data_IF_604057622309
#
_entry.id   IF_604057622309
#
_cell.length_a   1.000
_cell.length_b   1.000
_cell.length_c   1.000
_cell.angle_alpha   90.00
_cell.angle_beta   90.00
_cell.angle_gamma   90.00
#
_symmetry.space_group_name_H-M   'P 1'
#
loop_
_entity.id
_entity.type
_entity.pdbx_description
1 polymer ?
#
# COMPACT_ATOMS: atom_id res chain seq x y z
N UNK A 1 -14.27 16.05 -0.43
CA UNK A 1 -15.50 17.01 -1.39
C UNK A 1 -14.61 18.14 -2.50
N UNK A 2 -15.91 18.98 -2.78
CA UNK A 2 -14.91 20.29 -3.46
C UNK A 2 -14.37 20.97 -2.47
N UNK A 3 -13.41 21.64 -3.10
CA UNK A 3 -12.63 22.46 -1.96
C UNK A 3 -11.41 22.02 -1.28
N UNK A 4 -10.13 22.29 -0.36
CA UNK A 4 -9.11 21.92 0.08
C UNK A 4 -9.45 20.82 0.82
N UNK A 5 -8.87 19.71 1.02
CA UNK A 5 -8.93 18.75 1.89
C UNK A 5 -7.89 18.22 2.44
N UNK A 6 -8.08 18.22 3.22
CA UNK A 6 -6.69 17.07 4.06
C UNK A 6 -7.05 15.64 4.15
N UNK A 7 -5.76 14.66 3.68
CA UNK A 7 -5.73 12.98 3.98
C UNK A 7 -4.83 12.87 4.88
N UNK A 8 -5.33 11.95 5.93
CA UNK A 8 -4.05 11.28 6.97
C UNK A 8 -4.23 9.78 6.56
N UNK A 9 -3.16 9.02 6.98
CA UNK A 9 -3.18 7.83 6.77
C UNK A 9 -2.18 7.62 7.82
N UNK A 10 -2.44 6.41 8.31
CA UNK A 10 -1.66 6.00 9.03
C UNK A 10 -0.66 4.46 8.45
N UNK A 11 0.90 4.33 8.96
CA UNK A 11 1.22 3.18 8.50
C UNK A 11 1.17 2.26 8.79
N UNK A 12 0.15 2.23 9.60
CA UNK A 12 -0.12 0.33 10.29
C UNK A 12 -1.66 0.38 9.45
N UNK A 13 -1.81 0.96 8.39
CA UNK A 13 -3.15 1.06 7.48
C UNK A 13 -2.54 0.60 6.20
N UNK A 14 -1.35 0.47 5.84
CA UNK A 14 -0.80 -0.04 4.88
C UNK A 14 -1.01 -1.46 4.17
N UNK A 15 -1.53 -0.65 2.83
CA UNK A 15 -2.46 -2.17 2.08
C UNK A 15 -1.15 -2.86 1.37
N UNK A 16 0.53 -2.82 1.71
CA UNK A 16 1.41 -3.90 1.45
C UNK A 16 1.57 -4.73 2.62
N UNK A 17 0.89 -4.23 3.53
CA UNK A 17 1.68 -5.27 4.68
C UNK A 17 0.53 -6.18 5.75
N UNK A 18 1.13 -7.07 6.12
CA UNK A 18 -0.16 -7.64 6.90
C UNK A 18 -0.70 -7.26 8.40
N UNK A 19 -1.14 -6.89 8.98
CA UNK A 19 -1.85 -6.26 9.80
C UNK A 19 -1.30 -7.54 11.58
N UNK A 20 -1.40 -8.41 11.03
CA UNK A 20 -1.32 -9.61 12.30
C UNK A 20 -1.29 -11.11 11.74
N UNK A 21 0.09 -11.87 11.79
CA UNK A 21 0.38 -13.19 12.04
C UNK A 21 -0.09 -13.99 13.75
N UNK A 22 -1.05 -14.66 13.28
CA UNK A 22 -1.65 -16.05 13.98
C UNK A 22 -1.02 -16.69 14.44
N UNK A 23 -0.28 -16.35 15.87
CA UNK A 23 0.33 -17.37 16.48
C UNK A 23 -0.43 -19.21 16.99
N UNK A 24 0.45 -20.09 16.84
CA UNK A 24 -0.64 -21.41 16.99
C UNK A 24 -1.26 -21.74 18.11
N UNK A 25 -0.88 -20.67 19.59
CA UNK A 25 -1.39 -20.53 20.46
C UNK A 25 -2.74 -19.64 20.69
N UNK A 26 -2.67 -18.73 19.81
CA UNK A 26 -4.15 -18.19 19.09
C UNK A 26 -4.99 -18.71 18.16
N UNK A 27 -4.41 -19.48 17.40
CA UNK A 27 -5.32 -19.85 16.67
C UNK A 27 -5.99 -21.32 17.81
N UNK A 28 -5.38 -21.62 18.66
CA UNK A 28 -5.59 -22.94 19.78
C UNK A 28 -7.35 -22.11 20.69
N UNK A 29 -6.72 -21.03 20.58
CA UNK A 29 -7.59 -20.16 21.84
C UNK A 29 -8.57 -20.04 20.79
N UNK A 30 -8.89 -20.40 19.41
CA UNK A 30 -10.14 -19.86 18.57
C UNK A 30 -10.08 -18.34 18.31
N UNK A 31 -8.48 -17.24 18.28
CA UNK A 31 -8.35 -16.20 17.47
C UNK A 31 -7.57 -16.29 16.66
N UNK A 32 -9.19 -16.32 15.57
CA UNK A 32 -8.56 -16.20 13.81
C UNK A 32 -8.85 -15.12 13.67
N UNK A 33 -8.40 -14.60 12.28
CA UNK A 33 -8.93 -13.13 11.59
C UNK A 33 -10.71 -13.70 11.39
N UNK A 34 -10.95 -12.69 10.37
CA UNK A 34 -12.40 -13.29 10.36
C UNK A 34 -13.12 -14.29 9.90
N UNK A 35 -14.22 -15.35 10.00
CA UNK A 35 -14.53 -16.28 10.04
C UNK A 35 -13.83 -16.44 8.19
N UNK A 36 -14.20 -15.78 7.09
CA UNK A 36 -13.92 -15.92 6.34
C UNK A 36 -12.32 -15.81 5.08
N UNK A 37 -11.18 -15.16 6.24
CA UNK A 37 -10.28 -14.59 6.24
C UNK A 37 -9.29 -16.49 6.41
N UNK A 38 -9.33 -17.29 5.72
CA UNK A 38 -8.56 -18.28 5.61
C UNK A 38 -7.37 -18.43 4.84
N UNK A 39 -6.35 -19.36 5.18
CA UNK A 39 -4.83 -18.99 4.89
C UNK A 39 -4.49 -18.20 4.30
N UNK A 40 -5.48 -18.10 2.94
CA UNK A 40 -5.21 -16.68 1.96
C UNK A 40 -4.92 -15.33 2.81
N UNK A 41 -5.20 -15.27 3.89
CA UNK A 41 -5.32 -13.81 4.19
C UNK A 41 -3.80 -13.27 5.28
N UNK A 42 -2.70 -14.20 5.43
CA UNK A 42 -1.56 -14.65 5.55
C UNK A 42 -0.64 -14.27 4.54
N UNK A 43 -0.95 -13.73 3.33
CA UNK A 43 -0.02 -12.82 2.33
C UNK A 43 0.20 -11.67 2.58
N UNK A 44 0.66 -11.18 3.23
CA UNK A 44 1.45 -9.62 2.76
C UNK A 44 2.93 -9.43 3.78
N UNK A 45 3.45 -8.18 3.51
CA UNK A 45 4.59 -7.64 4.01
C UNK A 45 5.21 -7.29 5.28
N UNK A 46 5.70 -8.09 5.77
CA UNK A 46 5.74 -7.97 7.48
C UNK A 46 5.63 -6.24 7.65
N UNK A 47 5.27 -6.17 8.94
CA UNK A 47 4.37 -4.46 8.94
C UNK A 47 6.02 -4.18 9.77
N UNK A 48 7.53 -4.45 10.08
CA UNK A 48 8.51 -3.75 10.40
C UNK A 48 9.66 -3.73 9.14
N UNK A 49 8.65 -4.35 7.95
CA UNK A 49 9.60 -4.08 7.06
C UNK A 49 9.46 -3.30 6.34
N UNK A 50 8.15 -2.62 6.22
CA UNK A 50 7.70 -1.56 5.58
C UNK A 50 8.89 -0.41 4.78
N UNK A 51 9.65 -0.01 5.26
CA UNK A 51 10.52 0.77 5.17
C UNK A 51 12.02 0.36 4.95
N UNK A 52 12.26 1.04 4.34
CA UNK A 52 14.09 0.35 4.50
C UNK A 52 14.82 0.89 6.02
N UNK A 53 15.93 0.05 6.05
CA UNK A 53 16.46 0.35 6.53
C UNK A 53 17.30 1.84 7.21
N UNK A 54 17.58 2.45 6.33
CA UNK A 54 18.60 3.45 6.22
C UNK A 54 19.86 3.42 7.06
N UNK A 55 20.31 4.81 7.56
CA UNK A 55 21.63 4.58 8.03
C UNK A 55 21.42 5.80 9.06
N UNK A 56 22.71 5.64 10.33
CA UNK A 56 22.49 6.39 11.85
C UNK A 56 22.97 7.74 11.22
N UNK A 57 23.08 8.18 10.10
CA UNK A 57 23.28 9.51 9.42
C UNK A 57 21.85 10.10 8.94
N UNK A 58 20.98 9.28 8.87
CA UNK A 58 19.93 9.03 7.73
C UNK A 58 20.17 9.30 6.89
N UNK A 59 19.52 8.16 6.09
CA UNK A 59 19.22 8.06 4.44
C UNK A 59 18.67 9.09 3.84
N UNK A 60 18.71 9.49 2.66
CA UNK A 60 17.90 10.45 2.40
C UNK A 60 16.88 9.85 1.27
N UNK A 61 15.63 9.94 1.25
CA UNK A 61 14.66 9.02 0.33
C UNK A 61 13.69 10.05 -0.27
N UNK A 62 13.33 9.81 -1.31
CA UNK A 62 11.79 10.70 -2.52
C UNK A 62 10.29 9.80 -1.69
N UNK A 63 9.85 10.83 -1.02
CA UNK A 63 8.26 10.16 -0.85
C UNK A 63 7.32 10.85 -1.97
N UNK A 64 7.09 9.84 -2.92
CA UNK A 64 6.23 10.19 -4.11
C UNK A 64 4.98 9.46 -3.83
N UNK A 65 3.98 10.87 -4.03
CA UNK A 65 2.28 10.31 -3.75
C UNK A 65 1.77 10.84 -4.84
N UNK A 66 0.74 10.10 -5.75
CA UNK A 66 -0.28 10.53 -6.46
C UNK A 66 -1.69 10.04 -6.55
N UNK A 67 -2.66 10.92 -6.53
CA UNK A 67 -3.51 10.91 -6.86
C UNK A 67 -4.20 10.32 -7.99
N UNK A 68 -4.83 9.54 -8.14
CA UNK A 68 -6.37 8.93 -9.73
C UNK A 68 -7.47 8.92 -9.46
N UNK A 69 -7.94 8.58 -10.26
CA UNK A 69 -9.27 8.76 -10.50
C UNK A 69 -10.05 7.72 -10.37
N UNK A 70 -10.65 7.11 -9.12
CA UNK A 70 -11.18 6.17 -8.07
C UNK A 70 -11.98 5.64 -9.10
N UNK A 71 -13.06 5.98 -9.99
CA UNK A 71 -13.77 5.49 -10.94
C UNK A 71 -13.44 4.73 -11.74
N UNK A 72 -12.29 5.73 -12.84
CA UNK A 72 -11.41 4.79 -13.91
C UNK A 72 -10.49 3.37 -13.01
N UNK A 73 -10.17 3.36 -11.78
CA UNK A 73 -9.40 2.65 -10.97
C UNK A 73 -9.77 1.26 -10.79
N UNK A 74 -10.98 1.73 -10.70
CA UNK A 74 -11.65 0.19 -9.94
C UNK A 74 -12.57 -0.68 -11.14
N UNK A 75 -12.27 -1.73 -10.96
CA UNK A 75 -12.97 -2.65 -12.15
C UNK A 75 -14.62 -3.19 -11.90
N UNK A 76 -14.81 -3.39 -10.18
CA UNK A 76 -16.04 -3.83 -9.91
C UNK A 76 -17.48 -2.81 -9.33
N UNK A 77 -16.41 -1.72 -9.17
CA UNK A 77 -17.27 -0.61 -8.45
C UNK A 77 -17.54 -0.35 -6.70
N UNK A 78 -18.24 0.33 -6.37
CA UNK A 78 -18.35 1.00 -5.15
C UNK A 78 -18.62 -0.25 -3.90
N UNK A 79 -19.07 -1.08 -4.70
CA UNK A 79 -19.49 -2.01 -3.86
C UNK A 79 -19.46 -3.65 -3.35
N UNK A 80 -18.37 -3.75 -3.29
CA UNK A 80 -17.51 -5.04 -3.06
C UNK A 80 -17.27 -5.28 -2.40
N UNK A 81 -17.53 -6.37 -1.32
CA UNK A 81 -17.19 -6.45 -0.36
C UNK A 81 -15.74 -7.41 0.02
N UNK A 82 -14.49 -6.33 0.03
CA UNK A 82 -13.46 -7.29 -0.42
C UNK A 82 -13.38 -7.82 0.98
N UNK A 83 -12.77 -9.43 1.13
CA UNK A 83 -12.48 -10.12 2.06
C UNK A 83 -10.79 -10.23 2.00
N UNK A 84 -10.09 -9.64 3.62
CA UNK A 84 -8.70 -9.78 3.18
C UNK A 84 -8.42 -8.52 1.94
N UNK A 85 -8.95 -7.31 2.83
CA UNK A 85 -8.29 -6.56 1.80
C UNK A 85 -6.96 -5.65 2.74
N UNK A 86 -6.17 -6.19 3.47
CA UNK A 86 -5.19 -5.59 4.03
C UNK A 86 -3.64 -5.56 3.60
N UNK A 87 -3.74 -6.88 2.83
CA UNK A 87 -2.08 -6.68 1.96
C UNK A 87 -2.70 -6.77 0.23
N UNK A 88 -3.61 -5.86 -0.03
CA UNK A 88 -4.13 -5.89 -1.74
C UNK A 88 -2.97 -5.65 -2.54
N UNK A 89 -2.34 -4.74 -2.40
CA UNK A 89 -0.88 -4.45 -3.04
C UNK A 89 -0.04 -5.15 -3.33
N UNK A 90 0.19 -6.49 -2.55
CA UNK A 90 1.39 -7.22 -3.36
C UNK A 90 0.10 -8.94 -3.24
N UNK A 91 -1.28 -8.98 -2.36
CA UNK A 91 -1.46 -10.36 -2.63
C UNK A 91 -2.87 -10.32 -3.06
N UNK A 92 -3.33 -9.32 -3.58
CA UNK A 92 -4.65 -9.16 -4.29
C UNK A 92 -5.82 -9.37 -3.14
N UNK A 93 -7.07 -9.60 -3.64
CA UNK A 93 -8.24 -9.75 -2.82
C UNK A 93 -8.68 -11.15 -3.31
N UNK A 94 -8.97 -11.70 -2.37
CA UNK A 94 -9.49 -13.27 -2.40
C UNK A 94 -10.94 -13.30 -3.32
N UNK A 95 -10.58 -14.29 -4.17
CA UNK A 95 -11.67 -14.93 -4.87
C UNK A 95 -12.51 -13.53 -5.52
N UNK A 96 -11.40 -12.36 -6.14
CA UNK A 96 -11.77 -11.07 -6.65
C UNK A 96 -10.76 -10.57 -7.90
N UNK A 97 -11.44 -9.64 -8.81
CA UNK A 97 -10.32 -9.06 -9.63
C UNK A 97 -9.73 -8.43 -8.80
N UNK A 98 -8.28 -8.09 -9.13
CA UNK A 98 -7.33 -6.73 -8.46
C UNK A 98 -7.73 -5.92 -8.45
N UNK A 99 -8.16 -5.24 -7.11
CA UNK A 99 -8.87 -3.61 -7.35
C UNK A 99 -8.53 -2.55 -7.87
N UNK A 100 -7.53 -2.87 -8.66
CA UNK A 100 -7.14 -1.79 -9.55
C UNK A 100 -7.01 -1.78 -11.02
N UNK A 101 -7.01 -1.37 -12.12
CA UNK A 101 -7.03 -1.51 -13.24
C UNK A 101 -5.51 -0.40 -13.69
N UNK A 102 -5.19 -0.33 -13.24
CA UNK A 102 -3.90 0.31 -13.30
C UNK A 102 -2.76 -0.62 -13.70
N UNK A 103 -1.48 -0.65 -14.43
CA UNK A 103 -0.65 -1.93 -14.51
C UNK A 103 0.30 -1.80 -12.69
N UNK A 104 0.31 -2.67 -12.42
CA UNK A 104 0.81 -2.60 -10.92
C UNK A 104 2.37 -1.94 -10.82
N UNK A 105 2.18 -1.05 -10.03
CA UNK A 105 3.80 -0.22 -9.97
C UNK A 105 3.63 0.89 -11.02
N UNK A 106 2.75 1.52 -11.92
CA UNK A 106 2.08 2.75 -12.62
C UNK A 106 2.22 3.92 -11.32
N UNK A 107 2.61 4.69 -11.41
CA UNK A 107 3.25 5.56 -12.65
C UNK A 107 4.71 5.17 -12.76
N UNK A 108 5.39 4.36 -12.56
CA UNK A 108 6.66 3.42 -12.80
C UNK A 108 6.82 2.54 -13.62
N UNK A 109 5.77 1.67 -13.92
CA UNK A 109 5.62 0.43 -14.79
C UNK A 109 7.21 0.17 -15.91
N UNK A 110 7.05 1.95 -16.53
CA UNK A 110 7.18 2.49 -18.20
C UNK A 110 8.25 3.37 -17.91
N UNK A 111 9.28 3.07 -19.29
CA UNK A 111 10.51 3.66 -19.06
C UNK A 111 10.20 5.50 -19.18
N UNK A 112 11.21 5.93 -18.22
CA UNK A 112 10.98 7.23 -18.23
C UNK A 112 11.68 8.49 -18.93
N UNK A 113 11.88 8.88 -19.91
CA UNK A 113 12.66 9.36 -20.43
C UNK A 113 13.20 10.38 -20.28
N UNK A 114 14.78 11.23 -19.25
CA UNK A 114 15.33 11.54 -18.65
C UNK A 114 14.67 12.83 -18.84
N UNK A 115 13.93 13.47 -20.18
CA UNK A 115 13.19 14.98 -20.08
C UNK A 115 12.05 14.59 -19.23
N UNK A 116 11.54 13.59 -18.69
CA UNK A 116 10.31 13.36 -18.63
C UNK A 116 10.15 13.04 -16.62
N UNK A 117 11.42 12.79 -16.22
CA UNK A 117 11.75 12.31 -14.68
C UNK A 117 11.56 13.46 -13.94
N UNK A 118 11.77 14.68 -14.71
CA UNK A 118 12.19 15.86 -14.08
C UNK A 118 10.57 16.57 -14.08
N UNK A 119 9.73 15.91 -14.67
CA UNK A 119 8.59 16.17 -14.67
C UNK A 119 7.27 15.17 -14.33
N UNK A 120 8.06 14.15 -13.57
CA UNK A 120 7.31 13.28 -12.45
C UNK A 120 6.17 14.18 -12.21
N UNK A 121 6.47 15.16 -11.36
CA UNK A 121 5.52 15.88 -10.52
C UNK A 121 4.49 16.61 -11.06
N UNK A 122 3.25 15.91 -11.35
CA UNK A 122 1.84 16.32 -11.74
C UNK A 122 0.99 17.42 -11.10
N UNK A 123 0.26 18.05 -11.58
CA UNK A 123 -0.92 18.28 -11.18
C UNK A 123 -1.88 17.80 -9.73
N UNK A 124 -1.29 16.39 -10.16
CA UNK A 124 -2.21 15.37 -9.12
C UNK A 124 -1.16 14.22 -8.25
N UNK A 125 0.50 14.80 -8.58
CA UNK A 125 1.52 13.95 -7.54
C UNK A 125 2.51 15.25 -7.20
N UNK A 126 3.09 14.62 -5.62
CA UNK A 126 3.96 15.51 -5.06
C UNK A 126 5.47 14.53 -4.90
N UNK A 127 6.19 15.15 -4.96
CA UNK A 127 7.28 14.27 -4.32
C UNK A 127 7.78 15.21 -2.67
N UNK A 128 8.44 14.24 -1.95
CA UNK A 128 8.62 15.14 -0.30
C UNK A 128 9.94 14.70 -0.06
N UNK A 129 11.17 15.24 0.55
CA UNK A 129 12.33 14.47 0.41
C UNK A 129 11.92 14.50 1.95
N UNK A 130 12.80 12.99 2.21
CA UNK A 130 12.65 12.57 3.72
C UNK A 130 13.56 12.15 4.16
N UNK A 131 13.94 11.65 5.39
CA UNK A 131 15.15 10.77 5.67
C UNK A 131 14.76 9.52 6.47
N UNK A 132 15.43 8.73 6.65
CA UNK A 132 15.44 7.72 7.40
C UNK A 132 16.30 7.13 8.37
N UNK A 133 16.46 7.08 9.42
CA UNK A 133 17.38 7.34 10.24
C UNK A 133 17.43 5.65 11.64
N UNK A 134 18.19 4.80 11.19
CA UNK A 134 18.50 3.87 12.02
C UNK A 134 19.33 4.76 13.43
N UNK A 135 18.10 3.55 14.28
CA UNK A 135 18.58 3.60 15.71
C UNK A 135 19.21 2.57 16.27
N UNK A 136 19.98 1.99 16.79
CA UNK A 136 21.07 1.22 16.86
C UNK A 136 21.33 1.40 18.72
#
# INVERSE_FOLDING_TARGET
APGNNQISRNAIDSSVTLSHTYTFEELKQGKSGSKDASEFCSCGWPEHMLVPRGTHKGLDFQLFVMLTDYTQDNPEGANVKTICSDAVSYCGAKDQKYPDKKPMGFPFDRPLLANVASRLPTENSCITDIKIKFLG
#
